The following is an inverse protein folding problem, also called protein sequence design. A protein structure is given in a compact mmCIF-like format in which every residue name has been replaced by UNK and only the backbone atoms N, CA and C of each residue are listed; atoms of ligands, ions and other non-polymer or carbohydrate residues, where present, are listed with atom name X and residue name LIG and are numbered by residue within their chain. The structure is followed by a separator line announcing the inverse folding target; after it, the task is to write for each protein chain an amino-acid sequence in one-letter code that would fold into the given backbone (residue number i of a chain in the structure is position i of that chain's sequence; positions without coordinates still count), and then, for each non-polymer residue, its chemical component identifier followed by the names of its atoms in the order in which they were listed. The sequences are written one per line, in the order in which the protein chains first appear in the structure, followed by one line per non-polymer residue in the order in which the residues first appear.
data_IF_851017607288
#
_entry.id   IF_851017607288
#
_cell.length_a   1.000
_cell.length_b   1.000
_cell.length_c   1.000
_cell.angle_alpha   90.00
_cell.angle_beta   90.00
_cell.angle_gamma   90.00
#
_symmetry.space_group_name_H-M   'P 1'
#
loop_
_entity.id
_entity.type
_entity.pdbx_description
1 polymer ?
#
# COMPACT_ATOMS: atom_id res chain seq x y z
N UNK A 1 0.97 -3.73 12.71
CA UNK A 1 2.09 -4.80 12.79
C UNK A 1 1.79 -5.73 11.96
N UNK A 2 0.44 -6.65 12.12
CA UNK A 2 0.32 -7.95 11.28
C UNK A 2 0.72 -7.76 10.25
N UNK A 3 -0.29 -6.67 9.55
CA UNK A 3 -0.14 -6.62 7.90
C UNK A 3 1.22 -6.51 7.36
N UNK A 4 1.75 -5.55 7.54
CA UNK A 4 3.34 -4.75 6.95
C UNK A 4 3.87 -6.02 6.88
N UNK A 5 4.10 -6.90 8.03
CA UNK A 5 5.03 -7.96 8.26
C UNK A 5 4.92 -9.04 7.17
N UNK A 6 3.40 -9.20 6.95
CA UNK A 6 2.64 -10.37 6.37
C UNK A 6 3.41 -10.10 4.85
N UNK A 7 3.01 -8.66 4.21
CA UNK A 7 3.70 -8.49 2.97
C UNK A 7 4.97 -8.20 3.44
N UNK A 8 5.57 -7.94 4.14
CA UNK A 8 7.96 -8.20 3.69
C UNK A 8 7.85 -9.28 3.83
N UNK A 9 7.21 -10.51 4.06
CA UNK A 9 7.48 -12.05 4.13
C UNK A 9 6.81 -12.56 2.83
N UNK A 10 5.95 -12.15 2.23
CA UNK A 10 5.39 -12.58 0.94
C UNK A 10 6.24 -11.56 -0.07
N UNK A 11 6.94 -10.57 0.24
CA UNK A 11 7.96 -10.09 -0.57
C UNK A 11 9.35 -10.75 -0.90
N UNK A 12 9.88 -10.95 0.13
CA UNK A 12 11.15 -11.71 0.50
C UNK A 12 10.75 -13.04 0.07
N UNK A 13 9.85 -13.89 0.26
CA UNK A 13 9.80 -15.23 -0.62
C UNK A 13 9.42 -15.39 -1.74
N UNK A 14 9.45 -14.02 -2.40
CA UNK A 14 9.16 -13.42 -4.21
C UNK A 14 10.76 -14.16 -4.94
N UNK A 15 11.69 -13.45 -4.75
CA UNK A 15 13.13 -13.72 -5.36
C UNK A 15 14.17 -12.97 -3.91
N UNK A 16 15.38 -14.58 -4.03
CA UNK A 16 16.31 -14.32 -3.40
C UNK A 16 17.07 -12.93 -2.96
N UNK A 17 17.29 -12.63 -3.98
CA UNK A 17 17.64 -11.30 -4.28
C UNK A 17 17.31 -10.11 -3.58
N UNK A 18 15.75 -10.10 -3.23
CA UNK A 18 15.47 -8.83 -2.85
C UNK A 18 15.51 -9.10 -1.70
N UNK A 19 15.67 -8.01 -0.67
CA UNK A 19 15.67 -7.19 0.37
C UNK A 19 14.63 -6.03 0.36
N UNK A 20 14.12 -5.45 1.80
CA UNK A 20 13.04 -4.97 2.01
C UNK A 20 13.65 -3.50 2.69
N UNK A 21 13.58 -3.01 2.45
CA UNK A 21 13.93 -1.30 2.70
C UNK A 21 13.10 -0.90 3.93
N UNK A 22 11.37 -0.93 3.54
CA UNK A 22 10.69 -0.42 4.68
C UNK A 22 9.26 -1.08 4.00
N UNK A 23 8.27 -1.07 4.64
CA UNK A 23 6.96 -1.74 4.84
C UNK A 23 5.82 -0.46 5.58
N UNK A 24 4.74 -0.01 4.96
CA UNK A 24 4.19 0.97 5.56
C UNK A 24 2.53 0.84 5.46
N UNK A 25 1.75 0.71 6.76
CA UNK A 25 0.30 0.85 6.28
C UNK A 25 -0.23 2.25 7.24
N UNK A 26 -1.19 3.10 6.28
CA UNK A 26 -1.73 4.18 6.69
C UNK A 26 -3.14 4.25 6.58
N UNK A 27 -4.07 4.65 7.02
CA UNK A 27 -5.50 4.96 6.92
C UNK A 27 -5.61 6.38 7.67
N UNK A 28 -6.88 6.90 6.97
CA UNK A 28 -7.96 7.96 7.38
C UNK A 28 -9.29 7.64 6.79
N UNK A 29 -10.10 8.62 7.85
CA UNK A 29 -11.19 8.92 7.68
C UNK A 29 -11.32 10.71 7.14
N UNK A 30 -13.08 10.65 6.53
CA UNK A 30 -12.98 12.16 6.33
C UNK A 30 -14.20 11.89 6.15
N UNK A 31 -15.33 13.79 6.64
CA UNK A 31 -16.38 13.72 6.46
C UNK A 31 -16.82 15.11 5.89
N UNK A 32 -17.65 15.11 5.04
CA UNK A 32 -17.85 16.54 3.94
C UNK A 32 -19.10 16.66 4.14
N UNK A 33 -19.70 17.70 3.70
CA UNK A 33 -20.58 18.46 3.75
C UNK A 33 -21.05 19.91 3.20
N UNK A 34 -22.25 19.91 2.30
CA UNK A 34 -22.46 20.75 0.82
C UNK A 34 -23.53 21.53 1.60
N UNK A 35 -23.81 22.58 1.53
CA UNK A 35 -24.29 23.40 1.41
C UNK A 35 -24.47 24.77 0.47
N UNK A 36 -26.09 24.62 -0.59
CA UNK A 36 -25.81 26.12 -0.97
C UNK A 36 -26.77 26.54 -1.01
N UNK A 37 -27.57 27.67 -1.04
CA UNK A 37 -28.68 28.81 -1.24
C UNK A 37 -29.71 28.43 -2.23
N UNK A 38 -29.24 27.68 -3.16
CA UNK A 38 -30.31 26.91 -4.20
C UNK A 38 -30.96 26.25 -3.62
N UNK A 39 -30.49 25.55 -2.71
CA UNK A 39 -30.97 24.26 -2.14
C UNK A 39 -30.39 22.84 -1.76
N UNK A 40 -29.25 22.95 -2.32
CA UNK A 40 -28.73 21.56 -2.53
C UNK A 40 -28.16 21.17 -0.75
N UNK A 41 -28.27 20.57 -0.18
CA UNK A 41 -27.77 19.81 1.09
C UNK A 41 -27.62 18.44 1.15
N UNK A 42 -26.12 18.12 1.21
CA UNK A 42 -25.88 16.56 1.18
C UNK A 42 -24.37 16.48 2.22
N UNK A 43 -24.25 15.19 2.83
CA UNK A 43 -23.14 15.21 3.53
C UNK A 43 -22.72 13.59 3.38
N UNK A 44 -21.19 13.13 3.34
CA UNK A 44 -20.66 11.77 2.96
C UNK A 44 -19.49 11.67 4.12
N UNK A 45 -19.65 10.55 4.46
CA UNK A 45 -17.97 9.80 5.00
C UNK A 45 -17.57 8.86 4.33
N UNK A 46 -16.37 8.54 4.21
CA UNK A 46 -15.22 8.02 3.67
C UNK A 46 -14.54 7.30 4.72
N UNK A 47 -13.84 6.65 4.13
CA UNK A 47 -12.13 6.41 4.72
C UNK A 47 -11.68 5.05 3.72
N UNK A 48 -10.24 5.42 3.92
CA UNK A 48 -9.05 4.85 3.26
C UNK A 48 -8.26 4.36 3.68
N UNK A 49 -7.19 3.16 3.06
CA UNK A 49 -6.29 2.71 3.85
C UNK A 49 -5.35 2.05 2.41
N UNK A 50 -4.03 2.17 2.92
CA UNK A 50 -3.11 1.83 1.78
C UNK A 50 -2.23 0.88 2.93
N UNK A 51 -1.53 -0.06 2.63
CA UNK A 51 -0.26 -0.70 2.96
C UNK A 51 1.04 -0.85 1.22
N UNK A 52 2.00 -0.43 1.70
CA UNK A 52 3.02 -0.41 0.88
C UNK A 52 4.56 -0.99 1.14
N UNK A 53 5.39 -1.66 0.27
CA UNK A 53 6.42 -2.02 0.72
C UNK A 53 7.50 -1.46 -0.05
N UNK A 54 8.82 -1.13 -0.09
CA UNK A 54 9.94 -0.90 -0.72
C UNK A 54 11.03 -1.56 -0.44
N UNK A 55 11.35 -2.44 -1.92
CA UNK A 55 12.40 -3.24 -2.03
C UNK A 55 13.95 -2.76 -2.64
N UNK A 56 14.47 -3.53 -2.66
CA UNK A 56 15.90 -3.17 -2.92
C UNK A 56 16.74 -4.67 -3.31
N UNK A 57 17.42 -4.74 -4.59
CA UNK A 57 18.27 -5.91 -5.04
C UNK A 57 19.64 -5.04 -5.93
N UNK A 58 20.58 -5.69 -5.61
CA UNK A 58 21.81 -5.37 -6.12
C UNK A 58 21.91 -6.16 -7.33
N UNK A 59 22.33 -5.40 -8.76
CA UNK A 59 23.05 -6.29 -9.91
C UNK A 59 24.20 -5.55 -10.09
N UNK A 60 25.43 -6.55 -9.99
CA UNK A 60 26.58 -5.94 -10.51
C UNK A 60 26.85 -5.37 -9.66
N UNK A 61 27.20 -3.76 -9.51
CA UNK A 61 27.69 -2.36 -9.25
C UNK A 61 26.38 -1.82 -8.85
N UNK A 62 24.97 -2.15 -9.19
CA UNK A 62 24.00 -1.46 -8.85
C UNK A 62 22.89 -1.58 -8.22
N UNK A 63 22.74 -0.66 -7.33
CA UNK A 63 21.08 -1.18 -6.08
C UNK A 63 20.20 -1.06 -7.41
N UNK A 64 19.22 -1.53 -7.25
CA UNK A 64 17.83 -1.52 -8.15
C UNK A 64 16.65 -1.28 -6.59
N UNK A 65 15.77 -0.67 -6.97
CA UNK A 65 14.38 0.05 -5.80
C UNK A 65 13.28 -0.77 -6.48
N UNK A 66 12.68 -1.38 -5.92
CA UNK A 66 11.16 -1.83 -6.21
C UNK A 66 10.41 -1.32 -5.13
N UNK A 67 9.03 -1.16 -6.04
CA UNK A 67 7.87 -0.34 -4.85
C UNK A 67 6.38 -1.33 -5.58
N UNK A 68 5.72 -1.75 -4.25
CA UNK A 68 4.47 -2.01 -4.20
C UNK A 68 3.21 -1.53 -3.41
N UNK A 69 2.00 -1.75 -3.43
CA UNK A 69 1.17 -1.41 -3.14
C UNK A 69 -0.13 -1.64 -3.24
N UNK A 70 -1.05 -1.69 -1.99
CA UNK A 70 -2.48 -1.94 -2.19
C UNK A 70 -3.16 -0.89 -1.70
N UNK A 71 -4.59 -0.31 -2.10
CA UNK A 71 -5.47 0.32 -1.41
C UNK A 71 -6.95 0.03 -1.76
N UNK A 72 -7.38 0.26 -0.19
CA UNK A 72 -9.45 -0.15 -0.67
C UNK A 72 -9.95 0.85 0.74
N UNK A 73 -11.10 0.87 0.83
CA UNK A 73 -11.70 1.11 1.96
C UNK A 73 -11.55 0.40 3.22
N UNK A 74 -10.83 -0.89 3.17
CA UNK A 74 -10.82 -1.76 4.22
C UNK A 74 -9.09 -2.36 4.34
N UNK A 75 -8.48 -2.77 5.02
CA UNK A 75 -7.46 -3.80 5.05
C UNK A 75 -7.75 -4.96 4.66
N UNK A 76 -9.00 -5.61 4.52
CA UNK A 76 -9.57 -6.36 4.08
C UNK A 76 -9.22 -6.71 2.69
N UNK A 77 -9.88 -4.95 1.74
CA UNK A 77 -9.46 -5.57 0.26
C UNK A 77 -7.87 -5.83 -0.69
N UNK A 78 -6.70 -5.51 0.12
CA UNK A 78 -5.75 -5.46 0.16
C UNK A 78 -5.34 -7.10 -0.33
N UNK A 79 -4.89 -6.73 -2.03
CA UNK A 79 -4.01 -7.78 -2.61
C UNK A 79 -2.50 -8.05 -1.92
N UNK A 80 -2.45 -8.34 -1.40
CA UNK A 80 -0.93 -8.39 -0.70
C UNK A 80 0.14 -9.42 -1.68
N UNK A 81 -0.14 -10.07 -2.22
CA UNK A 81 0.53 -11.55 -3.33
C UNK A 81 0.66 -10.62 -4.45
N UNK A 82 -0.38 -9.34 -5.00
CA UNK A 82 0.00 -8.42 -5.92
C UNK A 82 1.58 -7.09 -5.51
N UNK A 83 0.85 -6.87 -4.34
CA UNK A 83 1.79 -5.49 -4.07
C UNK A 83 3.34 -6.33 -3.84
N UNK A 84 3.49 -7.52 -3.23
CA UNK A 84 4.24 -8.73 -2.90
C UNK A 84 5.37 -8.41 -4.19
N UNK A 85 4.54 -9.11 -5.11
CA UNK A 85 5.48 -9.25 -6.38
C UNK A 85 6.12 -8.00 -7.44
N UNK A 86 4.75 -7.33 -6.78
CA UNK A 86 4.85 -6.16 -7.91
C UNK A 86 6.22 -5.14 -7.59
N UNK A 87 6.62 -5.44 -6.32
CA UNK A 87 7.67 -4.81 -5.12
C UNK A 87 9.51 -5.62 -5.84
N UNK A 88 8.47 -6.72 -6.11
CA UNK A 88 9.69 -7.80 -6.25
C UNK A 88 10.33 -8.28 -7.59
N UNK A 89 9.30 -7.79 -8.50
CA UNK A 89 9.65 -7.58 -10.25
C UNK A 89 10.17 -5.78 -10.65
N UNK A 90 10.35 -5.35 -9.92
CA UNK A 90 10.56 -3.80 -9.97
C UNK A 90 12.14 -2.84 -9.82
#
# INVERSE_FOLDING_TARGET
MALTKDLEQRTLAADSRVRTESANYDDGWDETAFATTTGIRTSGRSNGCYVSVVTLADDGDETQTGFGFSVGDSPNDFNLDKAAREAADR
#
